data_IF_289818355855
#
_entry.id   IF_289818355855
#
_cell.length_a   1.000
_cell.length_b   1.000
_cell.length_c   1.000
_cell.angle_alpha   90.00
_cell.angle_beta   90.00
_cell.angle_gamma   90.00
#
_symmetry.space_group_name_H-M   'P 1'
#
loop_
_entity.id
_entity.type
_entity.pdbx_description
1 polymer ?
#
# COMPACT_ATOMS: atom_id res chain seq x y z
N UNK A 1 28.84 -7.74 14.22
CA UNK A 1 29.51 -8.53 13.17
C UNK A 1 30.74 -9.42 12.81
N UNK A 2 31.55 -9.43 14.33
CA UNK A 2 32.29 -10.55 14.43
C UNK A 2 31.47 -12.23 14.58
N UNK A 3 30.34 -12.07 15.46
CA UNK A 3 29.49 -13.15 15.59
C UNK A 3 28.90 -14.31 14.09
N UNK A 4 28.72 -13.04 13.36
CA UNK A 4 28.55 -13.15 11.79
C UNK A 4 29.33 -13.89 10.93
N UNK A 5 31.15 -13.73 11.39
CA UNK A 5 31.97 -13.80 10.73
C UNK A 5 32.13 -15.49 11.31
N UNK A 6 31.79 -15.77 12.37
CA UNK A 6 31.79 -16.87 13.08
C UNK A 6 30.93 -18.01 12.78
N UNK A 7 29.87 -17.68 12.33
CA UNK A 7 28.71 -18.34 12.29
C UNK A 7 29.43 -18.94 10.86
N UNK A 8 29.69 -17.98 9.90
CA UNK A 8 29.90 -18.63 8.59
C UNK A 8 31.24 -19.76 7.96
N UNK A 9 32.40 -19.36 9.37
CA UNK A 9 33.12 -20.03 9.83
C UNK A 9 32.91 -21.69 9.41
N UNK A 10 32.28 -21.75 11.07
CA UNK A 10 31.46 -22.59 11.19
C UNK A 10 30.42 -23.78 10.47
N UNK A 11 29.99 -22.67 9.07
CA UNK A 11 28.70 -23.09 8.24
C UNK A 11 27.81 -23.29 9.10
N UNK A 12 27.25 -22.77 10.00
CA UNK A 12 25.81 -22.81 10.17
C UNK A 12 24.48 -21.74 9.64
N UNK A 13 23.93 -22.56 9.54
CA UNK A 13 22.54 -21.98 8.55
C UNK A 13 21.49 -21.45 10.04
N UNK A 14 21.86 -20.76 10.22
CA UNK A 14 21.59 -19.21 11.25
C UNK A 14 22.07 -18.41 10.83
N UNK A 15 21.06 -17.30 11.46
CA UNK A 15 20.93 -16.03 10.55
C UNK A 15 21.05 -14.75 12.37
N UNK A 16 22.20 -14.40 12.82
CA UNK A 16 22.41 -13.69 14.00
C UNK A 16 21.44 -12.29 13.91
N UNK A 17 20.89 -11.94 14.56
CA UNK A 17 19.85 -10.47 13.97
C UNK A 17 20.11 -9.67 14.66
N UNK A 18 19.76 -9.99 16.44
CA UNK A 18 20.40 -8.62 17.03
C UNK A 18 21.37 -9.31 18.76
N UNK A 19 21.17 -8.20 19.53
CA UNK A 19 22.03 -9.01 20.43
C UNK A 19 21.66 -7.80 21.73
N UNK A 20 21.15 -7.95 22.87
CA UNK A 20 21.09 -7.68 24.04
C UNK A 20 21.96 -8.04 25.29
N UNK A 21 22.55 -7.01 25.77
CA UNK A 21 23.52 -7.04 26.87
C UNK A 21 22.61 -6.77 28.09
N UNK A 22 22.81 -7.52 29.09
CA UNK A 22 22.25 -7.08 30.38
C UNK A 22 23.04 -5.89 30.97
N UNK A 23 22.38 -5.81 32.08
CA UNK A 23 22.95 -3.85 32.27
C UNK A 23 24.21 -4.41 33.07
N UNK A 24 24.55 -5.26 33.88
CA UNK A 24 25.74 -5.54 34.64
C UNK A 24 26.80 -5.84 33.52
N UNK A 25 26.66 -6.30 32.44
CA UNK A 25 27.84 -6.72 31.37
C UNK A 25 27.73 -8.25 31.37
N UNK A 26 26.95 -8.89 32.78
CA UNK A 26 27.60 -10.30 32.59
C UNK A 26 26.60 -11.32 31.90
N UNK A 27 25.82 -10.93 31.40
CA UNK A 27 25.24 -11.76 30.41
C UNK A 27 24.79 -10.96 29.35
N UNK A 28 25.02 -11.77 27.55
CA UNK A 28 24.64 -11.19 26.66
C UNK A 28 23.80 -12.69 25.88
N UNK A 29 22.56 -11.94 25.27
CA UNK A 29 21.69 -12.71 24.84
C UNK A 29 21.40 -12.65 23.47
N UNK A 30 21.70 -13.55 22.49
CA UNK A 30 22.32 -13.35 20.83
C UNK A 30 20.58 -13.79 20.38
N UNK A 31 19.71 -13.00 19.81
CA UNK A 31 18.98 -13.35 18.91
C UNK A 31 19.15 -14.31 17.41
N UNK A 32 18.25 -15.21 17.14
CA UNK A 32 19.03 -15.70 15.74
C UNK A 32 17.94 -16.22 15.18
N UNK A 33 17.40 -16.42 13.77
CA UNK A 33 16.31 -17.23 12.81
C UNK A 33 17.35 -18.42 12.57
N UNK A 34 16.54 -19.24 11.81
CA UNK A 34 16.69 -20.60 11.53
C UNK A 34 15.59 -21.54 11.37
N UNK A 35 15.91 -22.07 10.08
CA UNK A 35 15.12 -23.12 10.10
C UNK A 35 14.52 -24.29 10.46
N UNK A 36 15.76 -25.09 10.69
CA UNK A 36 15.85 -26.14 11.54
C UNK A 36 16.88 -25.72 12.42
N UNK A 37 17.22 -27.12 13.46
CA UNK A 37 17.62 -27.19 14.91
C UNK A 37 18.69 -27.13 14.25
N UNK A 38 19.81 -26.09 14.99
CA UNK A 38 21.07 -25.27 14.97
C UNK A 38 21.59 -25.94 16.15
N UNK A 39 23.30 -26.83 15.79
CA UNK A 39 24.22 -27.21 16.99
C UNK A 39 25.04 -25.85 16.94
N UNK A 40 25.15 -25.15 18.05
CA UNK A 40 25.75 -24.00 18.34
C UNK A 40 26.83 -24.16 19.24
N UNK A 41 27.26 -25.36 19.90
CA UNK A 41 28.41 -25.62 20.93
C UNK A 41 29.45 -24.92 20.83
N UNK A 42 29.88 -25.26 19.71
CA UNK A 42 31.19 -24.46 18.99
C UNK A 42 31.13 -23.38 19.16
N UNK A 43 30.22 -22.78 18.61
CA UNK A 43 29.78 -21.21 18.20
C UNK A 43 29.86 -20.65 20.09
N UNK A 44 29.25 -21.36 20.74
CA UNK A 44 29.53 -20.66 21.99
C UNK A 44 30.41 -20.29 22.66
N UNK A 45 31.29 -21.50 22.89
CA UNK A 45 32.82 -21.55 23.29
C UNK A 45 33.22 -20.42 22.68
N UNK A 46 33.91 -20.28 21.17
CA UNK A 46 34.63 -19.29 20.45
C UNK A 46 34.37 -17.79 20.75
N UNK A 47 32.62 -17.48 21.23
CA UNK A 47 31.95 -16.21 21.50
C UNK A 47 31.89 -16.39 23.15
N UNK A 48 31.97 -16.86 23.78
CA UNK A 48 32.64 -17.02 25.31
C UNK A 48 34.08 -16.55 25.27
N UNK A 49 35.16 -17.36 25.07
CA UNK A 49 36.10 -16.93 24.64
C UNK A 49 36.47 -15.55 24.54
N UNK A 50 36.00 -14.77 22.83
CA UNK A 50 35.66 -13.31 22.63
C UNK A 50 35.55 -12.55 23.61
N UNK A 51 34.44 -12.79 23.96
CA UNK A 51 33.33 -11.28 24.58
C UNK A 51 33.89 -11.92 26.63
N UNK A 52 33.84 -12.98 26.59
CA UNK A 52 34.42 -13.39 28.32
C UNK A 52 33.13 -12.56 28.99
N UNK A 53 31.82 -13.10 28.56
CA UNK A 53 30.56 -13.29 29.13
C UNK A 53 29.57 -14.18 28.89
N UNK A 54 28.57 -14.90 29.76
CA UNK A 54 27.82 -15.78 29.51
C UNK A 54 27.35 -15.34 28.41
N UNK A 55 27.19 -16.17 27.53
CA UNK A 55 26.24 -16.24 26.34
C UNK A 55 24.88 -17.05 26.62
N UNK A 56 23.71 -16.13 26.14
CA UNK A 56 22.65 -17.38 25.76
C UNK A 56 21.95 -16.71 24.13
N UNK A 57 22.11 -17.93 23.93
CA UNK A 57 21.42 -18.17 22.56
C UNK A 57 19.33 -18.54 22.58
N UNK A 58 18.95 -17.38 21.51
CA UNK A 58 17.18 -17.54 22.14
C UNK A 58 16.92 -17.21 20.31
N UNK A 59 16.36 -18.65 20.17
CA UNK A 59 15.60 -18.47 18.58
C UNK A 59 14.64 -17.69 18.30
N UNK A 60 14.32 -17.19 17.57
CA UNK A 60 13.11 -16.10 17.20
C UNK A 60 12.73 -16.04 15.65
N UNK A 61 11.38 -16.20 15.67
CA UNK A 61 10.71 -16.30 14.28
C UNK A 61 10.78 -14.95 13.39
N UNK A 62 10.72 -14.96 12.07
CA UNK A 62 10.91 -14.21 11.42
C UNK A 62 10.13 -12.71 11.64
N UNK A 63 9.09 -12.47 11.99
CA UNK A 63 8.12 -11.38 12.38
C UNK A 63 8.97 -10.72 13.68
N UNK A 64 9.09 -11.47 14.56
CA UNK A 64 9.94 -10.85 15.86
C UNK A 64 11.10 -10.59 15.22
N UNK A 65 12.05 -11.20 14.54
CA UNK A 65 13.50 -10.46 13.85
C UNK A 65 12.90 -8.84 13.42
N UNK A 66 12.14 -9.32 12.36
CA UNK A 66 11.20 -7.81 11.87
C UNK A 66 10.87 -6.73 12.90
N UNK A 67 10.24 -7.24 14.27
CA UNK A 67 9.79 -6.89 14.75
C UNK A 67 10.91 -5.32 15.78
N UNK A 68 12.25 -6.35 16.01
CA UNK A 68 13.18 -5.68 16.35
C UNK A 68 13.86 -4.71 15.82
N UNK A 69 14.56 -5.37 14.58
CA UNK A 69 14.91 -4.98 13.91
C UNK A 69 14.18 -3.19 12.78
N UNK A 70 12.80 -3.29 13.32
CA UNK A 70 11.98 -2.00 13.08
C UNK A 70 12.08 -1.87 11.49
N UNK A 71 11.63 -0.85 10.51
CA UNK A 71 11.14 -0.83 9.56
C UNK A 71 10.03 0.02 8.67
N UNK A 72 9.83 0.49 7.61
CA UNK A 72 8.76 1.09 6.94
C UNK A 72 7.72 -0.29 6.10
N UNK A 73 6.39 -0.20 6.36
CA UNK A 73 5.54 -0.99 6.20
C UNK A 73 5.26 -0.91 4.10
N UNK A 74 4.93 -1.59 3.03
CA UNK A 74 4.55 -0.89 2.26
C UNK A 74 3.09 -0.30 1.99
N UNK A 75 2.58 -0.05 3.84
CA UNK A 75 1.71 1.40 3.57
C UNK A 75 2.34 2.56 3.26
N UNK A 76 3.51 2.87 3.99
CA UNK A 76 4.68 3.84 4.40
C UNK A 76 4.37 4.47 6.13
N UNK A 77 3.62 3.59 6.88
CA UNK A 77 4.78 3.87 8.20
C UNK A 77 4.95 2.83 8.83
N UNK A 78 5.67 3.34 10.14
CA UNK A 78 6.46 2.12 10.37
C UNK A 78 5.03 0.51 10.90
N UNK A 79 6.52 -0.50 11.13
CA UNK A 79 5.85 -1.75 11.01
C UNK A 79 5.30 -2.31 12.77
N UNK A 80 3.87 -2.27 11.95
CA UNK A 80 2.44 -2.67 13.72
C UNK A 80 3.12 -3.41 14.55
N UNK A 81 4.27 -4.23 13.81
CA UNK A 81 5.22 -5.36 14.73
C UNK A 81 6.13 -4.65 15.92
N UNK A 82 6.42 -3.69 15.10
CA UNK A 82 7.46 -2.86 16.34
C UNK A 82 7.09 -1.55 16.99
N UNK A 83 5.88 -1.25 16.55
CA UNK A 83 5.27 -0.40 16.95
C UNK A 83 4.30 -0.92 17.82
N UNK A 84 3.25 -0.92 18.16
CA UNK A 84 2.02 -1.18 19.35
C UNK A 84 1.19 -2.86 18.60
N UNK A 85 1.75 -3.24 18.32
CA UNK A 85 0.79 -4.85 17.90
C UNK A 85 1.88 -5.48 18.30
N UNK A 86 1.21 -6.16 19.62
CA UNK A 86 2.24 -7.45 20.10
C UNK A 86 1.66 -8.11 19.93
N UNK A 87 0.21 -8.89 20.02
CA UNK A 87 -0.16 -9.78 19.89
C UNK A 87 -0.54 -10.67 18.56
N UNK A 88 0.39 -11.68 17.65
CA UNK A 88 0.69 -12.17 16.62
C UNK A 88 -0.06 -13.43 16.58
N UNK A 89 -1.57 -13.46 15.89
CA UNK A 89 -1.84 -14.53 15.67
C UNK A 89 -2.06 -15.15 14.28
N UNK A 90 -2.18 -16.26 13.75
CA UNK A 90 -2.33 -16.71 12.74
C UNK A 90 -3.05 -15.83 11.49
N UNK A 91 -2.61 -15.94 10.59
CA UNK A 91 -2.87 -14.86 9.38
C UNK A 91 -3.26 -15.95 8.10
N UNK A 92 -4.68 -15.67 7.69
CA UNK A 92 -4.94 -16.48 6.73
C UNK A 92 -5.25 -15.67 5.36
N UNK A 93 -5.35 -16.10 4.44
CA UNK A 93 -5.91 -15.52 2.94
C UNK A 93 -6.95 -14.94 3.18
N UNK A 94 -8.02 -15.75 3.53
CA UNK A 94 -9.51 -15.58 3.96
C UNK A 94 -9.64 -14.37 4.71
N UNK A 95 -9.01 -13.51 5.27
CA UNK A 95 -8.85 -12.58 5.52
C UNK A 95 -8.99 -11.26 4.97
N UNK A 96 -8.07 -11.54 3.54
CA UNK A 96 -7.83 -10.78 2.58
C UNK A 96 -9.14 -11.22 1.46
N UNK A 97 -9.57 -11.96 1.72
CA UNK A 97 -11.09 -11.97 0.64
C UNK A 97 -12.02 -11.03 1.41
N UNK A 98 -12.51 -11.32 2.46
CA UNK A 98 -13.65 -10.62 3.45
C UNK A 98 -12.99 -9.07 3.33
N UNK A 99 -11.93 -8.56 2.92
CA UNK A 99 -10.99 -7.37 2.71
C UNK A 99 -11.11 -6.73 1.42
N UNK A 100 -11.80 -7.73 0.25
CA UNK A 100 -11.71 -7.48 -1.05
C UNK A 100 -10.73 -7.35 -1.74
N UNK A 101 -9.44 -7.64 -1.13
CA UNK A 101 -8.03 -7.58 -1.79
C UNK A 101 -7.57 -8.60 -2.72
N UNK A 102 -7.30 -8.20 -3.90
CA UNK A 102 -6.18 -9.08 -4.47
C UNK A 102 -5.52 -9.93 -4.05
N UNK A 103 -5.25 -10.94 -4.04
CA UNK A 103 -4.87 -12.16 -3.44
C UNK A 103 -3.63 -11.88 -4.49
N UNK A 104 -2.32 -11.52 -4.09
CA UNK A 104 -1.53 -11.03 -4.92
C UNK A 104 -0.48 -10.83 -3.80
N UNK A 105 0.80 -11.90 -3.81
CA UNK A 105 1.53 -12.74 -2.82
C UNK A 105 2.21 -11.38 -2.58
N UNK A 106 2.69 -10.37 -3.51
CA UNK A 106 3.56 -9.07 -2.95
C UNK A 106 2.93 -8.50 -2.38
N UNK A 107 1.83 -7.92 -2.69
CA UNK A 107 0.91 -7.10 -1.76
C UNK A 107 0.51 -7.27 -0.21
N UNK A 108 0.15 -8.93 -0.34
CA UNK A 108 -0.36 -9.31 1.22
C UNK A 108 1.01 -9.77 2.03
N UNK A 109 2.01 -9.56 1.37
CA UNK A 109 3.05 -10.28 2.15
C UNK A 109 4.09 -9.17 3.03
N UNK A 110 4.32 -9.27 4.34
CA UNK A 110 4.92 -8.15 5.21
C UNK A 110 6.46 -8.17 5.12
N UNK A 111 7.54 -7.43 5.71
CA UNK A 111 8.63 -7.38 5.32
C UNK A 111 9.46 -8.39 5.66
N UNK A 112 8.38 -9.12 6.56
CA UNK A 112 8.96 -10.04 7.73
C UNK A 112 8.67 -11.55 6.63
N UNK A 113 8.30 -11.98 5.44
CA UNK A 113 7.53 -12.45 4.78
C UNK A 113 6.17 -13.50 4.60
N UNK A 114 6.41 -13.26 5.83
CA UNK A 114 4.81 -13.65 6.28
C UNK A 114 3.84 -12.76 6.10
N UNK A 115 2.41 -13.24 6.15
CA UNK A 115 1.16 -12.34 5.73
C UNK A 115 0.98 -11.22 6.63
N UNK A 116 0.66 -10.11 5.58
CA UNK A 116 0.68 -9.09 6.95
C UNK A 116 -0.31 -8.80 8.10
N UNK A 117 0.07 -8.63 9.38
CA UNK A 117 -0.58 -8.71 10.34
C UNK A 117 -1.63 -7.64 10.97
N UNK A 118 -1.70 -6.79 9.75
CA UNK A 118 -2.98 -5.46 9.89
C UNK A 118 -4.56 -6.37 9.64
N UNK A 119 -4.16 -7.35 8.21
CA UNK A 119 -5.29 -7.90 7.90
C UNK A 119 -5.98 -8.66 8.85
N UNK A 120 -5.34 -9.14 9.71
CA UNK A 120 -6.30 -10.14 10.70
C UNK A 120 -6.60 -9.00 11.80
N UNK A 121 -6.09 -7.87 11.81
CA UNK A 121 -6.41 -6.87 13.02
C UNK A 121 -7.68 -6.31 12.74
N UNK A 122 -7.42 -5.74 11.04
CA UNK A 122 -9.09 -5.24 10.80
C UNK A 122 -9.95 -6.04 10.20
N UNK A 123 -9.69 -7.58 10.24
CA UNK A 123 -10.90 -8.25 9.94
C UNK A 123 -12.29 -8.78 11.04
N UNK A 124 -12.50 -8.04 11.72
CA UNK A 124 -13.17 -7.97 12.81
C UNK A 124 -14.30 -7.14 12.38
N UNK A 125 -13.70 -5.76 12.22
CA UNK A 125 -14.77 -4.61 11.66
C UNK A 125 -15.36 -4.65 10.39
N UNK A 126 -14.50 -5.36 9.18
CA UNK A 126 -14.65 -5.65 7.83
C UNK A 126 -16.18 -6.62 8.04
N UNK A 127 -15.95 -7.64 9.27
CA UNK A 127 -16.78 -8.79 9.39
C UNK A 127 -18.33 -7.97 9.59
N UNK A 128 -18.17 -7.36 10.89
CA UNK A 128 -19.23 -6.60 10.70
C UNK A 128 -19.89 -6.02 10.52
N UNK A 129 -19.51 -5.23 9.44
CA UNK A 129 -20.07 -4.22 8.19
C UNK A 129 -20.71 -5.07 7.16
N UNK A 130 -19.92 -6.52 7.12
CA UNK A 130 -20.13 -7.23 5.85
C UNK A 130 -21.62 -7.62 6.06
N UNK A 131 -21.93 -8.37 7.38
CA UNK A 131 -23.35 -8.49 8.28
C UNK A 131 -24.41 -7.94 7.53
N UNK A 132 -24.39 -6.56 7.25
CA UNK A 132 -25.26 -5.21 6.90
C UNK A 132 -25.69 -5.53 5.50
N UNK A 133 -24.68 -6.27 4.67
CA UNK A 133 -24.42 -5.71 2.80
C UNK A 133 -25.33 -7.57 2.66
N UNK A 134 -26.42 -7.02 1.81
CA UNK A 134 -27.03 -8.11 1.38
C UNK A 134 -25.63 -8.72 0.19
N UNK A 135 -26.60 -10.51 0.22
CA UNK A 135 -25.98 -10.89 -0.35
C UNK A 135 -25.46 -10.66 -2.01
N UNK A 136 -24.14 -10.74 -2.42
CA UNK A 136 -23.52 -10.13 -3.64
C UNK A 136 -23.95 -10.93 -4.73
N UNK A 137 -24.84 -12.35 -4.39
CA UNK A 137 -25.04 -12.94 -5.40
C UNK A 137 -26.76 -13.01 -5.80
N UNK A 138 -27.31 -12.22 -5.50
CA UNK A 138 -28.83 -11.78 -5.79
C UNK A 138 -28.58 -10.91 -6.56
N UNK A 139 -29.43 -11.36 -7.67
CA UNK A 139 -29.35 -10.13 -8.88
C UNK A 139 -31.06 -9.38 -9.10
N UNK A 140 -30.75 -8.16 -9.04
CA UNK A 140 -32.25 -7.52 -9.15
C UNK A 140 -32.56 -7.51 -10.14
N UNK A 141 -33.90 -7.35 -9.83
CA UNK A 141 -35.14 -7.47 -11.19
C UNK A 141 -35.99 -6.05 -11.14
N UNK A 142 -35.51 -5.34 -12.68
CA UNK A 142 -36.47 -3.81 -12.88
C UNK A 142 -37.53 -4.23 -14.27
N UNK A 143 -38.32 -3.69 -14.36
CA UNK A 143 -38.73 -3.69 -15.73
C UNK A 143 -37.92 -3.44 -16.96
N UNK A 144 -36.86 -2.37 -16.75
CA UNK A 144 -35.73 -1.94 -17.17
C UNK A 144 -34.59 -3.20 -17.72
N UNK A 145 -34.75 -4.48 -17.00
CA UNK A 145 -34.19 -5.44 -17.20
C UNK A 145 -33.47 -5.75 -15.68
N UNK A 146 -32.85 -6.88 -16.09
CA UNK A 146 -31.73 -7.19 -14.53
C UNK A 146 -30.36 -6.71 -14.16
N UNK A 147 -30.32 -6.15 -13.26
CA UNK A 147 -29.16 -5.65 -12.69
C UNK A 147 -28.03 -6.54 -12.15
N UNK A 148 -26.69 -6.80 -12.37
CA UNK A 148 -25.63 -7.94 -11.39
C UNK A 148 -25.03 -6.80 -10.49
N UNK A 149 -24.40 -7.54 -9.11
CA UNK A 149 -23.23 -7.02 -8.81
C UNK A 149 -22.15 -7.00 -9.79
N UNK A 150 -21.69 -5.75 -9.46
CA UNK A 150 -20.21 -5.59 -9.91
C UNK A 150 -19.14 -5.26 -8.95
N UNK A 151 -19.17 -4.54 -7.66
CA UNK A 151 -18.65 -4.26 -6.54
C UNK A 151 -19.35 -3.62 -5.38
N UNK A 152 -18.82 -3.71 -4.26
CA UNK A 152 -19.33 -3.26 -3.00
C UNK A 152 -18.05 -2.24 -2.12
N UNK A 153 -18.54 -1.21 -1.75
CA UNK A 153 -17.72 -0.40 -0.70
C UNK A 153 -18.09 -0.84 0.39
N UNK A 154 -17.98 -1.75 1.50
CA UNK A 154 -18.12 -2.19 2.53
C UNK A 154 -18.43 -1.12 3.63
N UNK A 155 -17.52 -0.22 3.55
CA UNK A 155 -17.74 1.03 4.74
C UNK A 155 -18.82 2.41 4.04
N UNK A 156 -18.68 2.63 2.83
CA UNK A 156 -19.80 3.44 2.60
C UNK A 156 -21.49 3.14 2.42
N UNK A 157 -21.24 1.47 2.36
CA UNK A 157 -22.33 0.80 2.71
C UNK A 157 -23.11 0.90 1.21
N UNK A 158 -22.36 1.36 -0.29
CA UNK A 158 -22.60 1.56 -1.38
C UNK A 158 -22.49 -0.18 -2.07
N UNK A 159 -23.44 -0.73 -2.95
CA UNK A 159 -23.04 -1.30 -4.25
C UNK A 159 -23.41 -1.18 -5.33
N UNK A 160 -22.35 -1.38 -5.94
CA UNK A 160 -22.78 -1.04 -7.80
C UNK A 160 -22.62 -2.33 -8.51
N UNK A 161 -23.93 -1.92 -8.83
CA UNK A 161 -24.59 -2.86 -9.59
C UNK A 161 -24.39 -2.57 -11.15
N UNK A 162 -24.59 -3.16 -12.40
CA UNK A 162 -24.89 -3.07 -13.90
C UNK A 162 -25.67 -3.68 -14.68
N UNK A 163 -26.62 -2.68 -15.46
CA UNK A 163 -27.31 -3.52 -15.69
C UNK A 163 -26.98 -4.82 -16.75
N UNK A 164 -27.96 -6.23 -17.01
CA UNK A 164 -27.14 -7.26 -17.67
C UNK A 164 -28.07 -6.79 -19.57
N UNK A 165 -27.62 -6.30 -20.26
CA UNK A 165 -28.56 -5.86 -21.49
C UNK A 165 -27.40 -6.12 -22.68
N UNK A 166 -27.95 -5.39 -23.71
CA UNK A 166 -27.20 -5.26 -25.15
C UNK A 166 -26.26 -4.22 -25.27
N UNK A 167 -26.43 -3.14 -24.89
CA UNK A 167 -25.20 -2.12 -24.55
C UNK A 167 -24.51 -2.02 -22.71
N UNK A 168 -23.37 -2.29 -22.93
CA UNK A 168 -22.77 -2.05 -21.67
C UNK A 168 -23.04 -0.64 -20.98
N UNK A 169 -23.81 -0.66 -20.00
CA UNK A 169 -24.32 0.25 -19.12
C UNK A 169 -23.17 0.79 -17.99
N UNK A 170 -22.78 2.25 -17.59
CA UNK A 170 -22.07 2.13 -16.85
C UNK A 170 -22.63 1.73 -15.08
N UNK A 171 -22.08 1.41 -14.66
CA UNK A 171 -22.16 0.83 -13.49
C UNK A 171 -22.45 1.79 -12.27
N UNK A 172 -23.59 1.54 -11.70
CA UNK A 172 -24.36 2.69 -11.12
C UNK A 172 -24.32 2.46 -9.17
N UNK A 173 -24.06 3.31 -8.48
CA UNK A 173 -24.38 2.75 -7.06
C UNK A 173 -25.80 3.07 -6.07
N UNK A 174 -25.80 1.63 -5.86
CA UNK A 174 -27.22 1.85 -4.91
C UNK A 174 -26.90 1.74 -3.38
N UNK A 175 -27.74 2.28 -2.18
CA UNK A 175 -27.33 2.35 -0.48
C UNK A 175 -27.98 0.44 -0.06
N UNK A 176 -27.08 -0.04 0.67
CA UNK A 176 -27.36 -1.31 1.32
C UNK A 176 -28.90 -0.84 1.66
N UNK A 177 -29.47 0.03 1.68
CA UNK A 177 -31.49 0.07 2.11
C UNK A 177 -32.05 -0.08 1.09
N UNK A 178 -31.42 0.36 -0.34
CA UNK A 178 -32.60 0.47 -1.32
C UNK A 178 -32.50 -0.80 -1.71
N UNK A 179 -31.05 -1.51 -1.68
CA UNK A 179 -30.60 -2.98 -2.36
C UNK A 179 -32.04 -3.94 -1.42
N UNK A 180 -32.18 -3.88 -0.11
CA UNK A 180 -33.16 -4.63 0.54
C UNK A 180 -34.49 -4.05 0.00
N UNK A 181 -34.81 -2.71 -0.22
CA UNK A 181 -36.06 -2.39 -0.85
C UNK A 181 -36.33 -3.45 -1.37
N UNK A 182 -35.68 -3.16 -2.89
CA UNK A 182 -35.97 -3.54 -4.10
C UNK A 182 -35.99 -5.42 -4.04
N UNK A 183 -34.96 -6.05 -2.98
CA UNK A 183 -34.55 -7.18 -3.00
C UNK A 183 -36.42 -7.79 -2.37
N UNK A 184 -36.98 -6.85 -1.52
CA UNK A 184 -38.36 -7.09 -0.78
C UNK A 184 -39.17 -6.99 -2.08
N UNK A 185 -39.40 -6.50 -2.61
CA UNK A 185 -40.28 -5.84 -4.04
C UNK A 185 -40.08 -6.69 -4.72
N UNK A 186 -39.04 -7.39 -4.75
CA UNK A 186 -38.64 -8.38 -5.98
C UNK A 186 -39.21 -9.64 -5.43
N UNK A 187 -39.75 -9.87 -4.36
CA UNK A 187 -39.86 -11.27 -3.51
C UNK A 187 -41.28 -11.05 -3.57
N UNK A 188 -42.35 -10.00 -3.72
CA UNK A 188 -43.43 -9.60 -3.46
C UNK A 188 -43.67 -10.19 -5.37
N UNK A 189 -42.79 -9.87 -6.20
CA UNK A 189 -43.21 -10.31 -7.14
C UNK A 189 -43.35 -8.43 -8.01
N UNK A 190 -43.38 -7.31 -7.21
CA UNK A 190 -43.22 -5.81 -7.67
C UNK A 190 -41.98 -5.67 -8.11
N UNK A 191 -41.93 -5.37 -9.39
CA UNK A 191 -40.56 -4.92 -9.89
C UNK A 191 -40.23 -3.05 -10.25
N UNK A 192 -39.89 -2.71 -9.38
CA UNK A 192 -39.71 -1.09 -9.62
C UNK A 192 -38.93 -1.07 -11.48
N UNK A 193 -39.71 0.20 -11.84
CA UNK A 193 -39.59 0.81 -12.76
C UNK A 193 -37.97 1.12 -13.63
N UNK A 194 -37.62 1.62 -12.45
CA UNK A 194 -35.82 2.17 -13.42
C UNK A 194 -34.94 1.89 -11.80
N UNK A 195 -33.85 1.31 -12.23
CA UNK A 195 -32.85 1.53 -10.67
C UNK A 195 -32.02 3.33 -10.88
N UNK A 196 -32.40 3.86 -11.78
CA UNK A 196 -31.75 5.04 -12.16
C UNK A 196 -32.67 6.24 -11.47
N UNK A 197 -33.56 6.00 -11.31
CA UNK A 197 -34.48 6.76 -10.48
C UNK A 197 -33.80 6.85 -8.89
N UNK A 198 -33.57 5.51 -8.32
CA UNK A 198 -32.87 5.52 -7.22
C UNK A 198 -31.59 5.74 -6.96
N UNK A 199 -31.03 6.30 -8.07
CA UNK A 199 -29.57 6.61 -7.56
C UNK A 199 -29.53 8.21 -7.16
N UNK A 200 -29.12 8.36 -6.02
CA UNK A 200 -28.88 9.53 -5.33
C UNK A 200 -27.69 9.93 -5.94
N UNK A 201 -27.84 11.04 -6.81
CA UNK A 201 -27.05 11.72 -7.24
C UNK A 201 -26.09 12.84 -5.86
N UNK A 202 -25.71 12.19 -5.29
CA UNK A 202 -25.11 13.26 -3.86
C UNK A 202 -24.29 14.11 -5.15
N UNK A 203 -24.40 15.09 -5.36
CA UNK A 203 -23.16 15.98 -5.96
C UNK A 203 -21.98 16.46 -4.75
N UNK A 204 -20.85 15.34 -4.97
CA UNK A 204 -20.22 15.72 -3.91
C UNK A 204 -19.58 17.21 -4.40
N UNK A 205 -19.96 17.92 -4.02
CA UNK A 205 -19.08 19.18 -4.37
C UNK A 205 -18.20 19.36 -3.70
N UNK A 206 -17.26 19.21 -4.78
CA UNK A 206 -16.04 19.15 -4.99
C UNK A 206 -15.16 20.82 -4.26
N UNK A 207 -15.52 20.36 -3.07
CA UNK A 207 -14.87 21.95 -1.97
C UNK A 207 -13.46 22.02 -2.24
N UNK A 208 -12.83 22.57 -3.46
CA UNK A 208 -11.70 22.72 -3.20
C UNK A 208 -11.15 22.72 -2.00
N UNK A 209 -9.79 22.15 -1.85
CA UNK A 209 -9.32 22.29 -0.47
C UNK A 209 -8.92 23.63 -0.54
N UNK A 210 -9.86 24.64 0.68
CA UNK A 210 -8.98 26.17 0.52
C UNK A 210 -8.00 26.05 1.28
N UNK A 211 -7.08 26.28 0.84
CA UNK A 211 -5.45 26.38 1.20
C UNK A 211 -4.86 27.69 1.50
N UNK A 212 -5.94 28.17 1.22
CA UNK A 212 -5.44 30.24 2.12
C UNK A 212 -5.16 30.14 3.17
N UNK A 213 -5.76 29.15 4.41
CA UNK A 213 -4.71 29.15 5.85
C UNK A 213 -3.85 28.97 6.18
N UNK A 214 -3.24 27.53 5.22
CA UNK A 214 -2.07 27.04 5.62
C UNK A 214 -0.91 28.31 5.46
N UNK A 215 -0.69 28.86 6.70
CA UNK A 215 0.17 29.98 6.77
C UNK A 215 1.55 30.07 6.07
N UNK A 216 1.61 30.85 5.02
CA UNK A 216 2.02 30.78 4.25
C UNK A 216 4.21 31.25 4.51
N UNK A 217 4.16 30.32 5.59
CA UNK A 217 5.90 30.13 5.69
C UNK A 217 6.87 29.20 5.52
N UNK A 218 5.46 28.16 4.84
CA UNK A 218 6.48 27.06 4.05
C UNK A 218 6.56 27.22 2.68
N UNK A 219 6.69 28.09 1.65
CA UNK A 219 6.20 28.10 0.39
C UNK A 219 7.75 27.86 -0.33
N UNK A 220 8.10 26.33 -1.17
CA UNK A 220 8.83 25.93 -1.55
C UNK A 220 9.70 27.13 -2.60
N UNK A 221 9.40 28.11 -2.68
CA UNK A 221 9.34 29.50 -3.36
C UNK A 221 10.16 30.50 -2.51
N UNK A 222 10.58 29.89 -1.83
CA UNK A 222 11.15 30.91 -0.50
C UNK A 222 12.09 31.52 -1.11
N UNK A 223 13.25 30.46 -1.56
CA UNK A 223 14.76 31.11 -2.15
C UNK A 223 14.67 30.85 -3.27
N UNK A 224 13.39 30.77 -4.17
CA UNK A 224 13.70 31.77 -5.53
C UNK A 224 13.75 32.96 -5.94
N UNK A 225 15.20 33.66 -6.07
CA UNK A 225 15.35 34.99 -6.12
C UNK A 225 14.60 35.43 -7.21
N UNK A 226 13.72 36.24 -7.49
CA UNK A 226 13.01 36.37 -8.43
C UNK A 226 13.82 37.72 -9.23
N UNK A 227 14.24 36.92 -10.39
CA UNK A 227 15.14 37.62 -11.62
C UNK A 227 14.48 38.83 -12.20
N UNK A 228 15.09 39.79 -11.85
CA UNK A 228 14.27 40.99 -12.48
C UNK A 228 13.87 41.34 -13.83
N UNK A 229 13.21 41.19 -14.50
CA UNK A 229 12.88 41.13 -15.90
C UNK A 229 13.66 42.52 -16.24
N UNK A 230 14.34 42.82 -17.28
CA UNK A 230 15.84 43.91 -18.10
C UNK A 230 14.19 44.50 -18.18
N UNK A 231 14.06 45.51 -18.16
CA UNK A 231 13.13 46.14 -18.86
C UNK A 231 13.69 46.48 -20.41
N UNK A 232 13.55 45.94 -21.52
CA UNK A 232 14.38 46.88 -22.38
C UNK A 232 13.98 47.59 -23.12
N UNK A 233 14.96 48.77 -22.99
CA UNK A 233 14.97 50.08 -23.46
C UNK A 233 14.91 49.72 -25.43
N UNK A 234 13.48 49.92 -25.78
CA UNK A 234 13.24 50.67 -26.84
C UNK A 234 13.92 52.04 -27.56
N UNK A 235 15.45 51.78 -28.04
CA UNK A 235 15.87 52.88 -29.00
C UNK A 235 15.67 52.47 -30.15
N UNK A 236 15.30 53.46 -30.86
CA UNK A 236 14.94 53.50 -32.60
C UNK A 236 15.85 54.06 -33.38
N UNK A 237 15.57 53.52 -34.69
CA UNK A 237 15.83 54.45 -35.88
C UNK A 237 16.41 53.76 -36.67
N UNK A 238 15.70 53.07 -37.62
CA UNK A 238 16.63 53.32 -39.47
C UNK A 238 17.85 52.84 -39.92
N UNK A 239 17.86 51.52 -40.69
CA UNK A 239 18.12 52.13 -41.75
C UNK A 239 18.12 51.34 -43.05
N UNK A 240 17.70 51.00 -44.09
CA UNK A 240 17.69 50.10 -45.12
C UNK A 240 18.48 49.71 -45.53
N UNK A 241 18.97 48.15 -46.11
CA UNK A 241 19.77 47.48 -46.99
C UNK A 241 19.26 46.49 -47.86
N UNK A 242 18.57 46.39 -49.06
CA UNK A 242 18.48 45.02 -49.76
C UNK A 242 19.76 44.12 -50.30
N UNK A 243 20.31 43.36 -50.04
CA UNK A 243 20.69 42.46 -51.15
C UNK A 243 20.83 40.73 -50.84
N UNK A 244 20.02 40.47 -51.52
CA UNK A 244 19.98 38.90 -52.51
C UNK A 244 21.02 37.97 -52.11
N UNK A 245 20.98 36.82 -51.96
CA UNK A 245 21.30 35.80 -52.57
C UNK A 245 21.31 34.21 -51.69
N UNK A 246 20.39 33.14 -52.18
CA UNK A 246 20.85 32.01 -52.18
C UNK A 246 21.86 30.95 -52.92
N UNK A 247 21.97 30.10 -53.13
CA UNK A 247 21.46 28.92 -52.04
C UNK A 247 22.66 28.25 -52.23
N UNK A 248 23.13 26.86 -50.96
CA UNK A 248 23.03 25.64 -51.43
C UNK A 248 23.25 24.81 -50.52
N UNK A 249 22.73 23.79 -50.49
CA UNK A 249 22.92 21.96 -50.13
C UNK A 249 23.72 21.90 -50.56
N UNK A 250 24.12 19.99 -49.86
CA UNK A 250 23.95 19.48 -49.36
C UNK A 250 24.99 18.46 -48.62
N UNK A 251 24.60 17.01 -47.82
CA UNK A 251 25.26 16.06 -47.40
C UNK A 251 25.68 16.05 -46.51
N UNK A 252 25.37 14.69 -45.25
CA UNK A 252 25.34 12.92 -45.25
C UNK A 252 26.39 12.68 -44.67
N UNK A 253 25.90 11.99 -43.15
CA UNK A 253 27.27 11.19 -42.86
C UNK A 253 26.35 10.58 -42.00
N UNK A 254 26.18 9.36 -41.53
CA UNK A 254 25.65 8.56 -40.71
C UNK A 254 26.45 7.38 -40.61
N UNK A 255 26.56 6.07 -39.93
CA UNK A 255 27.15 6.26 -38.63
C UNK A 255 28.60 5.31 -38.54
N UNK A 256 29.05 4.42 -37.27
CA UNK A 256 28.31 3.61 -36.41
C UNK A 256 28.98 2.91 -34.98
N UNK A 257 28.05 2.47 -34.77
CA UNK A 257 28.32 1.28 -33.40
C UNK A 257 29.91 0.72 -32.81
N UNK A 258 29.69 0.76 -31.78
CA UNK A 258 30.08 -0.21 -30.80
C UNK A 258 29.67 -0.17 -29.39
#
# INVERSE_FOLDING_TARGET
LSVREMTKELNLMMKVSDVEYQADLGKATFYYTAEDRVDFRELIKKMADEFKVRIEMKQIGARQEASRLGGIGSCGRELCCSTWLSDFRSVSTSSARYQQLSLNPQKLTGQCGKLKCCLNYELDMYMENIKELPDSNIVLESEAGQAVHFKTDIFKKEIWYVMRGKEITSPFPLTSEQVHEVIAMNKKGEKPFSFMEMVIVEEEEEKDPDYSNVDAQDSLTRFDVKRSKKKNWKGGSSSKRNRNAGPNKPKSGNPPSN
#
